data_IF_332555423335
#
_entry.id   IF_332555423335
#
_cell.length_a   1.000
_cell.length_b   1.000
_cell.length_c   1.000
_cell.angle_alpha   90.00
_cell.angle_beta   90.00
_cell.angle_gamma   90.00
#
_symmetry.space_group_name_H-M   'P 1'
#
loop_
_entity.id
_entity.type
_entity.pdbx_description
1 polymer ?
#
# COMPACT_ATOMS: atom_id res chain seq x y z
N UNK A 1 41.09 18.91 -3.81
CA UNK A 1 40.76 19.18 -2.40
C UNK A 1 39.65 19.38 -2.00
N UNK A 2 38.43 18.90 -2.30
CA UNK A 2 37.11 18.81 -2.29
C UNK A 2 36.95 18.18 -0.82
N UNK A 3 37.55 16.86 -0.94
CA UNK A 3 36.97 15.43 0.42
C UNK A 3 37.59 16.16 1.82
N UNK A 4 38.55 16.66 2.21
CA UNK A 4 38.73 17.13 3.86
C UNK A 4 37.94 18.69 3.92
N UNK A 5 37.19 19.37 3.34
CA UNK A 5 36.33 20.27 3.33
C UNK A 5 34.92 20.22 3.75
N UNK A 6 34.43 18.94 3.07
CA UNK A 6 33.36 18.11 2.99
C UNK A 6 33.32 17.39 4.67
N UNK A 7 34.25 16.44 4.76
CA UNK A 7 34.63 16.05 6.24
C UNK A 7 34.63 16.90 7.84
N UNK A 8 35.12 17.64 7.16
CA UNK A 8 35.43 18.93 8.37
C UNK A 8 33.64 19.47 8.67
N UNK A 9 33.37 19.74 7.45
CA UNK A 9 31.93 20.26 7.33
C UNK A 9 30.83 19.72 8.20
N UNK A 10 30.82 18.21 7.72
CA UNK A 10 29.94 17.58 8.57
C UNK A 10 30.09 17.23 10.12
N UNK A 11 31.60 17.09 10.20
CA UNK A 11 31.32 17.04 11.61
C UNK A 11 31.54 18.54 12.29
N UNK A 12 31.58 19.67 11.92
CA UNK A 12 30.74 20.53 12.73
C UNK A 12 29.34 20.65 12.41
N UNK A 13 28.66 20.07 11.44
CA UNK A 13 27.34 19.94 11.55
C UNK A 13 26.80 18.70 12.53
N UNK A 14 27.74 17.93 12.98
CA UNK A 14 27.05 17.28 13.62
C UNK A 14 27.39 17.14 15.32
N UNK A 15 28.42 17.86 15.43
CA UNK A 15 29.26 18.26 16.52
C UNK A 15 28.73 19.69 17.71
N UNK A 16 27.91 20.27 16.95
CA UNK A 16 27.47 21.25 17.86
C UNK A 16 28.34 22.46 18.04
N UNK A 17 29.32 22.39 17.20
CA UNK A 17 30.26 23.73 17.26
C UNK A 17 30.42 24.88 16.71
N UNK A 18 29.49 24.90 15.71
CA UNK A 18 29.12 25.86 14.74
C UNK A 18 27.52 26.20 14.57
N UNK A 19 27.38 27.34 14.98
CA UNK A 19 25.98 27.54 14.03
C UNK A 19 25.58 27.29 13.10
N UNK A 20 23.89 27.00 12.86
CA UNK A 20 23.93 26.46 11.37
C UNK A 20 23.73 27.90 10.52
N UNK A 21 23.59 29.19 10.78
CA UNK A 21 23.89 30.29 10.01
C UNK A 21 25.34 30.29 9.73
N UNK A 22 26.21 29.98 10.43
CA UNK A 22 27.82 29.79 10.15
C UNK A 22 28.11 28.76 9.09
N UNK A 23 26.98 27.85 9.09
CA UNK A 23 27.45 26.38 8.15
C UNK A 23 26.44 26.89 6.80
N UNK A 24 25.14 27.32 6.85
CA UNK A 24 25.02 28.20 5.52
C UNK A 24 25.44 29.06 4.81
N UNK A 25 26.77 29.68 5.31
CA UNK A 25 27.87 30.25 4.15
C UNK A 25 27.89 29.79 3.08
N UNK A 26 28.53 28.57 3.24
CA UNK A 26 29.66 27.54 2.46
C UNK A 26 28.99 25.92 2.57
N UNK A 27 27.98 25.64 1.73
CA UNK A 27 26.73 24.41 1.99
C UNK A 27 27.60 23.41 0.88
N UNK A 28 28.64 22.27 1.45
CA UNK A 28 28.79 21.04 0.51
C UNK A 28 27.77 20.81 -0.70
N UNK A 29 28.57 20.82 -2.21
CA UNK A 29 27.17 20.49 -2.81
C UNK A 29 27.37 19.15 -3.41
N UNK A 30 26.53 18.20 -3.81
CA UNK A 30 26.46 17.02 -4.13
C UNK A 30 25.99 17.22 -5.32
N UNK A 31 26.41 16.28 -6.64
CA UNK A 31 25.66 15.06 -7.58
C UNK A 31 24.49 14.52 -7.69
N UNK A 32 24.80 13.22 -6.90
CA UNK A 32 23.96 12.69 -6.38
C UNK A 32 23.09 12.98 -4.77
N UNK A 33 21.97 12.61 -4.71
CA UNK A 33 21.35 12.52 -3.47
C UNK A 33 21.82 11.40 -2.56
N UNK A 34 22.08 10.55 -2.67
CA UNK A 34 22.26 9.16 -2.27
C UNK A 34 23.92 9.23 -1.50
N UNK A 35 24.57 10.20 -2.16
CA UNK A 35 25.90 10.42 -1.64
C UNK A 35 25.49 11.63 -0.39
N UNK A 36 24.79 12.52 -0.20
CA UNK A 36 24.46 13.22 0.84
C UNK A 36 24.13 11.91 1.96
N UNK A 37 23.00 10.55 1.69
CA UNK A 37 22.61 9.91 2.79
C UNK A 37 23.82 9.65 3.56
N UNK A 38 24.79 9.03 2.67
CA UNK A 38 26.33 8.41 3.34
C UNK A 38 26.71 8.84 4.11
N UNK A 39 26.88 10.45 4.30
CA UNK A 39 27.63 11.81 4.68
C UNK A 39 26.99 11.89 6.28
N UNK A 40 25.70 11.95 5.86
CA UNK A 40 24.63 12.09 7.10
C UNK A 40 24.83 10.97 8.12
N UNK A 41 24.99 9.72 7.69
CA UNK A 41 25.16 8.33 7.97
C UNK A 41 26.06 8.41 8.88
N UNK A 42 27.31 8.28 8.12
CA UNK A 42 28.90 8.32 8.35
C UNK A 42 29.16 9.32 9.92
N UNK A 43 28.62 10.83 9.84
CA UNK A 43 28.95 11.51 10.97
C UNK A 43 27.90 11.27 11.94
N UNK A 44 26.83 10.48 11.71
CA UNK A 44 26.06 10.25 12.82
C UNK A 44 25.26 11.51 13.22
N UNK A 45 24.97 12.13 11.91
CA UNK A 45 23.95 13.78 12.24
C UNK A 45 22.83 13.86 12.43
N UNK A 46 22.53 14.27 13.56
CA UNK A 46 20.77 14.38 13.88
C UNK A 46 19.69 14.96 13.16
N UNK A 47 18.84 14.55 13.37
CA UNK A 47 17.97 13.97 12.52
C UNK A 47 17.61 15.56 12.17
N UNK A 48 17.77 16.25 13.04
CA UNK A 48 16.87 18.05 12.95
C UNK A 48 17.80 18.82 12.08
N UNK A 49 19.06 18.78 12.16
CA UNK A 49 19.63 19.26 11.45
C UNK A 49 19.73 18.54 9.57
N UNK A 50 20.00 16.86 9.49
CA UNK A 50 19.78 16.26 8.63
C UNK A 50 18.86 17.15 7.69
N UNK A 51 17.59 17.16 7.99
CA UNK A 51 16.20 17.73 7.75
C UNK A 51 16.88 19.14 7.36
N UNK A 52 17.50 20.25 8.19
CA UNK A 52 17.83 21.61 7.32
C UNK A 52 19.21 21.21 6.43
N UNK A 53 19.79 20.45 6.25
CA UNK A 53 21.08 20.45 5.20
C UNK A 53 20.19 19.97 4.17
N UNK A 54 19.10 19.40 4.45
CA UNK A 54 18.24 18.54 3.04
C UNK A 54 17.31 20.11 2.28
N UNK A 55 17.11 20.79 3.31
CA UNK A 55 16.38 21.99 2.95
C UNK A 55 17.05 23.00 2.08
N UNK A 56 18.29 23.03 3.05
CA UNK A 56 19.32 23.98 2.33
C UNK A 56 19.82 23.64 0.85
N UNK A 57 19.97 22.11 0.54
CA UNK A 57 21.07 21.98 -0.36
C UNK A 57 19.69 21.90 -1.47
N UNK A 58 18.58 21.67 -1.12
CA UNK A 58 17.34 21.74 -2.25
C UNK A 58 16.93 23.36 -2.10
N UNK A 59 17.14 24.50 -1.57
CA UNK A 59 17.40 25.77 -1.89
C UNK A 59 18.67 26.26 -2.44
N UNK A 60 19.74 25.43 -2.45
CA UNK A 60 20.69 25.78 -3.26
C UNK A 60 20.66 24.93 -4.50
N UNK A 61 20.07 23.97 -4.95
CA UNK A 61 19.59 23.52 -5.92
C UNK A 61 18.64 24.31 -6.78
N UNK A 62 17.91 24.93 -6.71
CA UNK A 62 16.74 25.79 -6.89
C UNK A 62 17.18 26.79 -7.81
N UNK A 63 18.14 27.36 -6.47
CA UNK A 63 19.01 28.59 -7.05
C UNK A 63 19.64 28.59 -8.44
N UNK A 64 20.37 27.35 -8.35
CA UNK A 64 21.26 27.26 -9.60
C UNK A 64 20.23 26.98 -10.63
N UNK A 65 19.66 26.00 -10.56
CA UNK A 65 18.87 25.83 -12.02
C UNK A 65 17.98 27.05 -12.34
N UNK A 66 17.41 28.09 -11.67
CA UNK A 66 17.05 28.77 -12.20
C UNK A 66 18.08 30.01 -12.67
N UNK A 67 19.20 30.09 -12.29
CA UNK A 67 20.33 31.01 -12.84
C UNK A 67 20.52 30.41 -14.36
N UNK A 68 20.78 29.04 -14.39
CA UNK A 68 21.26 28.52 -15.69
C UNK A 68 20.13 28.20 -16.78
N UNK A 69 18.92 28.06 -16.24
CA UNK A 69 17.73 27.93 -17.01
C UNK A 69 16.95 29.23 -17.87
N UNK A 70 17.56 30.36 -18.09
CA UNK A 70 16.70 31.71 -18.50
C UNK A 70 16.40 31.79 -19.73
N UNK A 71 16.24 30.45 -20.80
CA UNK A 71 15.86 30.42 -21.93
C UNK A 71 14.85 29.52 -22.77
N UNK A 72 14.24 28.16 -21.67
CA UNK A 72 13.34 27.46 -22.02
C UNK A 72 12.20 27.72 -20.94
N UNK A 73 11.30 28.38 -21.64
CA UNK A 73 9.59 28.06 -21.08
C UNK A 73 9.08 27.33 -20.10
N UNK A 74 8.62 27.65 -18.50
CA UNK A 74 8.22 27.12 -17.43
C UNK A 74 7.53 25.67 -17.74
N UNK A 75 8.49 24.82 -18.03
CA UNK A 75 7.75 23.39 -18.35
C UNK A 75 8.51 22.72 -17.04
N UNK A 76 7.92 22.02 -15.88
CA UNK A 76 8.16 21.01 -14.96
C UNK A 76 9.50 21.05 -14.36
N UNK A 77 9.45 21.42 -13.52
CA UNK A 77 10.72 21.61 -12.31
C UNK A 77 10.63 20.10 -11.85
N UNK A 78 10.33 19.10 -12.20
CA UNK A 78 9.96 18.19 -11.04
C UNK A 78 9.83 18.59 -9.55
N UNK A 79 8.82 17.87 -8.52
CA UNK A 79 8.56 18.23 -7.36
C UNK A 79 9.97 17.40 -6.55
N UNK A 80 10.70 18.40 -5.73
CA UNK A 80 11.61 18.01 -4.92
C UNK A 80 11.09 17.17 -3.78
N UNK A 81 10.26 16.83 -3.17
CA UNK A 81 9.53 16.03 -2.70
C UNK A 81 9.72 14.51 -3.30
N UNK A 82 9.12 14.74 -4.86
CA UNK A 82 9.03 13.32 -5.39
C UNK A 82 10.48 12.99 -5.76
N UNK A 83 11.62 13.46 -6.08
CA UNK A 83 12.61 13.28 -5.81
C UNK A 83 13.98 12.76 -4.96
N UNK A 84 13.33 13.66 -3.82
CA UNK A 84 14.18 12.92 -2.27
C UNK A 84 13.41 12.01 -1.43
N UNK A 85 12.09 11.55 -2.21
CA UNK A 85 11.38 10.52 -2.08
C UNK A 85 11.77 8.78 -2.94
N UNK A 86 12.31 9.10 -4.44
CA UNK A 86 12.64 8.52 -5.23
C UNK A 86 13.91 7.95 -4.54
N UNK A 87 14.76 9.02 -4.51
CA UNK A 87 16.10 8.87 -3.97
C UNK A 87 16.21 7.93 -2.98
N UNK A 88 15.67 8.42 -1.63
CA UNK A 88 15.34 7.79 -0.50
C UNK A 88 15.28 6.27 -0.47
N UNK A 89 14.00 6.19 -1.40
CA UNK A 89 13.21 4.90 -1.32
C UNK A 89 14.33 3.53 -1.90
N UNK A 90 15.41 4.67 -2.87
CA UNK A 90 16.38 3.48 -3.59
C UNK A 90 17.26 3.56 -2.86
N UNK A 91 17.74 4.00 -1.90
CA UNK A 91 18.89 3.86 -0.96
C UNK A 91 18.67 2.85 0.26
N UNK A 92 17.45 3.12 0.84
CA UNK A 92 16.66 1.80 1.73
C UNK A 92 16.90 0.59 1.06
N UNK A 93 16.39 -0.04 -0.48
CA UNK A 93 16.90 -0.64 -0.91
C UNK A 93 17.71 -1.29 -1.29
N UNK A 94 18.54 -0.75 -1.32
CA UNK A 94 20.21 -0.83 -2.11
C UNK A 94 20.54 -1.47 0.11
N UNK A 95 20.00 -0.42 1.04
CA UNK A 95 20.98 -0.82 2.14
C UNK A 95 20.61 -1.95 2.52
N UNK A 96 18.66 -2.57 1.92
CA UNK A 96 18.42 -4.03 2.42
C UNK A 96 18.97 -5.49 1.61
N UNK A 97 19.55 -4.88 0.48
CA UNK A 97 19.75 -5.82 -0.32
C UNK A 97 21.64 -6.48 0.08
N UNK A 98 22.41 -5.05 0.46
CA UNK A 98 23.04 -5.95 1.52
C UNK A 98 23.02 -6.47 2.28
N UNK A 99 21.86 -5.98 3.19
CA UNK A 99 21.66 -6.67 4.08
C UNK A 99 21.01 -8.59 3.76
N UNK A 100 20.62 -8.98 2.91
CA UNK A 100 20.57 -10.14 2.86
C UNK A 100 21.71 -10.74 1.94
N UNK A 101 22.45 -9.80 1.41
CA UNK A 101 23.84 -10.83 0.95
C UNK A 101 24.57 -10.84 2.33
N UNK A 102 25.10 -10.10 3.19
CA UNK A 102 25.78 -10.63 4.44
C UNK A 102 24.87 -11.31 5.49
N UNK A 103 23.23 -11.80 4.98
CA UNK A 103 23.01 -12.69 6.20
C UNK A 103 23.44 -13.97 5.13
N UNK A 104 23.21 -14.29 4.15
CA UNK A 104 23.32 -15.22 3.49
C UNK A 104 24.72 -16.21 3.49
N UNK A 105 24.73 -17.47 4.50
CA UNK A 105 25.61 -17.73 4.38
C UNK A 105 26.46 -18.39 3.04
N UNK A 106 25.78 -18.43 1.91
CA UNK A 106 26.29 -18.72 0.22
C UNK A 106 26.49 -18.06 0.13
N UNK A 107 26.88 -16.53 -0.02
CA UNK A 107 26.92 -15.59 -0.81
C UNK A 107 28.31 -15.26 -1.38
N UNK A 108 29.26 -15.99 -1.04
CA UNK A 108 30.73 -15.99 -1.31
C UNK A 108 31.14 -16.82 -2.51
N UNK A 109 30.09 -17.00 -3.42
CA UNK A 109 30.45 -17.37 -4.93
C UNK A 109 30.21 -16.70 -5.51
N UNK A 110 30.80 -15.41 -6.12
CA UNK A 110 31.20 -14.73 -7.85
C UNK A 110 29.97 -13.73 -8.19
N UNK A 111 30.63 -12.26 -7.67
CA UNK A 111 29.82 -11.95 -8.83
C UNK A 111 30.62 -9.92 -9.06
N UNK A 112 31.84 -10.50 -9.46
CA UNK A 112 32.67 -9.15 -10.22
C UNK A 112 31.15 -8.33 -10.92
N UNK A 113 31.15 -7.51 -10.47
CA UNK A 113 30.05 -5.79 -11.07
C UNK A 113 30.57 -4.54 -10.09
N UNK A 114 31.30 -3.61 -10.86
CA UNK A 114 31.53 -2.32 -10.41
C UNK A 114 30.68 -1.36 -9.95
N UNK A 115 30.96 -1.55 -8.57
CA UNK A 115 30.44 -0.26 -7.70
C UNK A 115 31.40 0.17 -6.52
N UNK A 116 31.59 1.51 -6.64
CA UNK A 116 32.29 2.09 -5.88
C UNK A 116 32.74 1.87 -4.41
N UNK A 117 33.64 0.91 -3.71
CA UNK A 117 34.38 0.50 -2.46
C UNK A 117 35.59 0.51 -2.50
N UNK A 118 36.05 1.39 -2.14
CA UNK A 118 37.72 1.42 -1.31
C UNK A 118 37.93 2.23 -0.34
N UNK A 119 38.00 1.46 0.91
CA UNK A 119 39.42 1.91 1.50
C UNK A 119 38.98 1.12 2.92
N UNK A 120 39.05 -0.53 3.30
CA UNK A 120 39.62 -0.98 4.28
C UNK A 120 39.58 -2.70 4.62
N UNK A 121 40.70 -3.35 4.00
CA UNK A 121 40.74 -4.60 4.76
C UNK A 121 40.67 -4.75 5.96
N UNK A 122 40.34 -5.44 6.69
CA UNK A 122 40.79 -6.79 7.49
C UNK A 122 40.15 -8.04 7.17
N UNK A 123 40.43 -9.33 7.47
CA UNK A 123 40.54 -10.41 7.36
C UNK A 123 39.49 -10.84 8.81
N UNK A 124 38.66 -11.73 8.88
CA UNK A 124 38.13 -12.01 10.24
C UNK A 124 36.97 -11.11 10.87
N UNK A 125 35.70 -10.82 10.20
CA UNK A 125 35.05 -10.71 10.67
C UNK A 125 33.30 -10.72 10.97
N UNK A 126 32.62 -12.02 9.96
CA UNK A 126 31.43 -11.34 9.31
C UNK A 126 30.22 -11.11 10.31
N UNK A 127 30.11 -10.70 12.01
CA UNK A 127 28.97 -10.65 12.21
C UNK A 127 29.37 -8.66 12.58
N UNK A 128 30.33 -7.98 12.52
CA UNK A 128 30.39 -6.85 12.80
C UNK A 128 29.97 -6.40 11.34
N UNK A 129 30.38 -6.60 9.72
CA UNK A 129 29.80 -5.54 9.25
C UNK A 129 28.46 -5.67 8.86
N UNK A 130 27.81 -6.99 9.04
CA UNK A 130 26.05 -6.79 9.55
C UNK A 130 25.56 -6.06 10.39
N UNK A 131 25.91 -5.64 11.77
CA UNK A 131 25.95 -4.70 12.72
C UNK A 131 25.99 -3.35 11.92
N UNK A 132 26.98 -3.13 11.41
CA UNK A 132 27.33 -1.78 11.17
C UNK A 132 26.38 -1.29 9.35
N UNK A 133 25.56 -2.35 8.88
CA UNK A 133 24.75 -2.59 7.95
C UNK A 133 23.57 -1.96 8.25
N UNK A 134 22.92 -2.75 10.26
CA UNK A 134 21.56 -2.77 10.31
C UNK A 134 21.85 -1.46 11.00
N UNK A 135 22.66 -0.49 11.59
CA UNK A 135 22.83 0.62 12.28
C UNK A 135 22.51 1.72 10.83
N UNK A 136 23.24 1.33 9.89
CA UNK A 136 23.00 2.20 8.34
C UNK A 136 20.87 2.25 8.36
N UNK A 137 20.61 0.71 8.01
CA UNK A 137 19.36 0.87 8.01
C UNK A 137 18.10 1.73 8.62
N UNK A 138 18.71 1.49 10.47
CA UNK A 138 18.02 2.01 11.43
C UNK A 138 17.92 3.58 11.45
N UNK A 139 19.65 3.95 10.95
CA UNK A 139 19.39 5.38 10.41
C UNK A 139 18.66 6.36 9.27
N UNK A 140 18.87 5.34 8.54
CA UNK A 140 17.77 5.78 7.22
C UNK A 140 16.76 6.06 7.33
N UNK A 141 15.83 4.86 8.12
CA UNK A 141 14.73 4.67 8.47
C UNK A 141 14.15 5.81 9.52
N UNK A 142 14.85 6.59 10.69
CA UNK A 142 14.84 7.30 11.11
C UNK A 142 14.67 8.82 10.30
N UNK A 143 15.51 8.64 9.34
CA UNK A 143 15.76 9.69 8.92
C UNK A 143 14.37 9.60 7.70
N UNK A 144 14.14 8.95 7.31
CA UNK A 144 12.69 8.62 6.53
C UNK A 144 11.91 9.15 7.12
N UNK A 145 11.47 8.36 8.32
CA UNK A 145 10.37 9.37 9.16
C UNK A 145 10.59 10.63 9.54
N UNK A 146 11.41 10.75 9.55
CA UNK A 146 11.90 12.78 9.96
C UNK A 146 11.67 13.08 9.00
N UNK A 147 11.91 12.81 7.75
CA UNK A 147 11.57 13.72 6.22
C UNK A 147 10.02 13.24 5.77
N UNK A 148 9.52 12.31 6.27
CA UNK A 148 8.07 12.50 6.32
C UNK A 148 7.10 13.12 6.88
N UNK A 149 7.25 13.31 8.12
CA UNK A 149 6.72 14.33 8.68
C UNK A 149 6.81 15.65 8.70
N UNK A 150 7.96 16.00 8.31
CA UNK A 150 8.44 17.69 7.77
C UNK A 150 7.64 17.69 6.18
N UNK A 151 6.80 16.94 5.76
CA UNK A 151 6.60 17.03 4.40
C UNK A 151 7.51 17.23 3.25
N UNK A 152 8.76 16.51 3.28
CA UNK A 152 10.10 16.77 2.95
C UNK A 152 10.06 15.44 1.62
N UNK A 153 9.13 14.60 2.03
CA UNK A 153 8.96 13.15 1.32
C UNK A 153 7.14 13.70 0.62
N UNK A 154 7.42 12.71 -0.64
CA UNK A 154 5.77 12.77 -0.94
C UNK A 154 5.25 11.32 -0.03
N UNK A 155 3.85 11.89 0.30
CA UNK A 155 3.15 10.80 1.64
C UNK A 155 2.98 9.60 0.59
N UNK A 156 2.51 9.74 -0.29
CA UNK A 156 1.91 8.87 -1.15
C UNK A 156 2.85 7.52 -1.62
N UNK A 157 3.84 8.49 -2.31
CA UNK A 157 4.50 7.43 -3.04
C UNK A 157 6.03 6.60 -2.28
N UNK A 158 5.65 7.28 -1.15
CA UNK A 158 6.63 6.61 0.05
C UNK A 158 5.99 5.48 0.87
N UNK A 159 4.51 5.20 1.16
CA UNK A 159 3.56 4.77 1.62
C UNK A 159 3.73 3.42 0.32
N UNK A 160 3.16 3.86 -0.65
CA UNK A 160 2.89 2.99 -2.04
C UNK A 160 4.13 2.02 -2.19
N UNK A 161 5.54 2.50 -1.86
CA UNK A 161 6.67 1.94 -2.31
C UNK A 161 7.03 0.71 -0.95
N UNK A 162 6.46 1.14 0.00
CA UNK A 162 6.75 0.08 1.47
C UNK A 162 5.49 -0.58 0.80
N UNK A 163 4.50 -0.86 -0.04
CA UNK A 163 3.65 -2.00 0.16
C UNK A 163 4.19 -2.70 -0.91
N UNK A 164 4.75 -2.03 -2.56
CA UNK A 164 5.34 -2.96 -3.07
C UNK A 164 6.72 -3.45 -2.49
N UNK A 165 7.29 -3.05 -1.35
CA UNK A 165 8.25 -3.75 -0.78
C UNK A 165 7.83 -5.47 -0.21
N UNK A 166 6.55 -4.93 0.19
CA UNK A 166 5.35 -6.00 1.61
C UNK A 166 5.28 -7.01 -0.01
N UNK A 167 4.55 -6.53 -0.90
CA UNK A 167 3.88 -7.51 -2.13
C UNK A 167 5.35 -8.72 -2.76
N UNK A 168 6.48 -8.08 -2.21
CA UNK A 168 7.51 -9.03 -3.30
C UNK A 168 8.13 -9.96 -2.08
N UNK A 169 7.46 -10.07 -1.00
CA UNK A 169 8.07 -10.84 0.22
C UNK A 169 6.97 -12.14 0.05
N UNK A 170 7.01 -13.23 -0.54
CA UNK A 170 6.89 -15.01 -0.70
C UNK A 170 6.87 -15.10 0.87
N UNK A 171 8.04 -15.58 1.56
CA UNK A 171 7.85 -16.44 2.87
C UNK A 171 7.95 -15.99 4.00
N UNK A 172 7.89 -16.08 4.99
CA UNK A 172 7.60 -15.31 6.17
C UNK A 172 8.65 -15.34 6.48
N UNK A 173 9.74 -16.03 6.50
CA UNK A 173 11.02 -16.39 6.89
C UNK A 173 12.31 -15.20 6.30
N UNK A 174 11.32 -14.09 4.80
CA UNK A 174 12.15 -13.47 4.70
C UNK A 174 12.79 -11.96 5.47
N UNK A 175 13.90 -11.88 5.78
CA UNK A 175 14.65 -11.24 6.83
C UNK A 175 14.12 -9.64 6.37
N UNK A 176 13.61 -9.65 5.04
CA UNK A 176 12.82 -7.84 5.15
C UNK A 176 11.46 -7.83 5.50
N UNK A 177 10.91 -9.09 5.83
CA UNK A 177 9.42 -8.81 6.71
C UNK A 177 9.83 -8.09 8.26
N UNK A 178 10.40 -8.76 8.89
CA UNK A 178 11.21 -7.95 9.95
C UNK A 178 11.55 -6.71 10.20
N UNK A 179 12.40 -6.68 9.20
CA UNK A 179 12.64 -4.79 8.71
C UNK A 179 11.42 -4.24 8.47
N UNK A 180 10.29 -4.14 7.76
CA UNK A 180 9.26 -3.86 7.65
C UNK A 180 8.24 -3.22 8.32
N UNK A 181 7.89 -4.85 9.37
CA UNK A 181 7.02 -4.84 10.14
C UNK A 181 6.68 -3.74 10.78
N UNK A 182 7.97 -3.02 11.97
CA UNK A 182 7.70 -2.12 12.21
C UNK A 182 7.57 -0.78 11.73
N UNK A 183 7.68 -0.90 10.20
CA UNK A 183 7.24 0.38 9.84
C UNK A 183 6.18 0.52 9.34
N UNK A 184 5.25 -0.45 9.18
CA UNK A 184 4.11 -0.84 9.18
C UNK A 184 3.38 -0.39 10.65
N UNK A 185 3.61 -0.75 11.43
CA UNK A 185 3.27 0.02 13.04
C UNK A 185 3.53 1.82 12.87
N UNK A 186 4.72 1.97 12.45
CA UNK A 186 5.16 3.31 12.25
C UNK A 186 4.07 4.55 11.52
N UNK A 187 4.09 3.69 10.37
CA UNK A 187 3.06 5.07 9.86
C UNK A 187 1.40 4.30 9.48
N UNK A 188 0.97 3.56 10.12
CA UNK A 188 -0.52 2.71 9.93
C UNK A 188 -1.56 4.01 10.00
N UNK A 189 -1.25 5.11 10.67
CA UNK A 189 -2.25 6.31 10.86
C UNK A 189 -2.13 7.08 9.37
N UNK A 190 -1.09 7.02 8.73
CA UNK A 190 -0.87 7.75 7.88
C UNK A 190 -1.71 7.07 6.42
N UNK A 191 -1.61 5.71 6.31
CA UNK A 191 -2.33 4.10 5.70
C UNK A 191 -3.63 4.87 5.99
N UNK A 192 -4.09 4.46 7.10
CA UNK A 192 -5.73 4.84 7.03
C UNK A 192 -6.27 6.58 6.57
N UNK A 193 -5.39 7.09 6.05
CA UNK A 193 -6.12 8.55 5.46
C UNK A 193 -6.08 8.13 3.93
N UNK A 194 -5.87 6.81 3.34
CA UNK A 194 -6.20 6.51 2.33
C UNK A 194 -6.73 4.73 1.79
N UNK A 195 -7.89 4.64 1.60
CA UNK A 195 -8.78 3.41 1.64
C UNK A 195 -7.99 2.44 0.41
N UNK A 196 -7.40 2.88 -0.11
CA UNK A 196 -6.64 1.88 -1.29
C UNK A 196 -5.62 2.02 -0.88
N UNK A 197 -4.86 2.56 0.24
CA UNK A 197 -3.88 1.94 0.28
C UNK A 197 -3.91 0.84 1.56
N UNK A 198 -5.08 1.62 2.61
CA UNK A 198 -5.65 0.84 3.79
C UNK A 198 -5.78 -0.70 3.17
N UNK A 199 -6.63 -0.97 2.48
CA UNK A 199 -6.56 -1.93 1.66
C UNK A 199 -5.75 -3.17 1.24
N UNK A 200 -4.56 -2.30 0.70
CA UNK A 200 -3.65 -3.41 0.46
C UNK A 200 -2.92 -3.51 1.02
N UNK A 201 -2.63 -2.84 2.07
CA UNK A 201 -1.51 -3.00 3.20
C UNK A 201 -2.48 -4.43 4.30
N UNK A 202 -3.91 -4.39 4.26
CA UNK A 202 -4.58 -5.32 4.98
C UNK A 202 -5.12 -6.81 4.72
N UNK A 203 -5.03 -6.43 3.29
CA UNK A 203 -4.88 -7.55 2.49
C UNK A 203 -3.43 -8.49 2.69
N UNK A 204 -2.54 -7.93 2.64
CA UNK A 204 -1.14 -8.67 2.71
C UNK A 204 -0.95 -9.55 4.22
N UNK A 205 -1.29 -8.24 5.40
CA UNK A 205 -1.09 -8.50 6.86
C UNK A 205 -2.05 -9.47 6.81
N UNK A 206 -3.61 -9.94 6.13
CA UNK A 206 -4.14 -10.83 6.99
C UNK A 206 -4.03 -12.15 6.28
N UNK A 207 -3.17 -12.37 4.88
CA UNK A 207 -2.51 -13.40 4.16
C UNK A 207 -0.66 -13.88 4.99
N UNK A 208 -0.27 -13.02 5.69
CA UNK A 208 1.07 -13.20 6.03
C UNK A 208 0.81 -13.85 7.68
N UNK A 209 -0.51 -13.37 8.40
CA UNK A 209 -1.08 -13.94 9.64
C UNK A 209 -1.63 -15.43 9.25
N UNK A 210 -2.18 -15.47 8.15
CA UNK A 210 -2.21 -17.21 7.99
C UNK A 210 -1.12 -17.60 7.48
N UNK A 211 -0.26 -17.57 6.91
CA UNK A 211 1.14 -18.11 6.61
C UNK A 211 1.60 -18.66 7.80
N UNK A 212 1.89 -17.28 8.66
CA UNK A 212 2.49 -17.48 9.99
C UNK A 212 1.90 -18.78 10.89
N UNK A 213 0.02 -19.00 10.79
CA UNK A 213 -0.88 -20.18 11.87
C UNK A 213 -0.19 -21.15 10.94
N UNK A 214 -0.32 -21.32 9.65
CA UNK A 214 0.07 -22.20 9.12
C UNK A 214 1.35 -23.27 9.01
N UNK A 215 2.15 -22.67 9.47
CA UNK A 215 3.55 -22.71 9.55
C UNK A 215 3.54 -23.71 10.54
N UNK A 216 3.04 -22.90 11.94
CA UNK A 216 3.69 -23.36 12.92
C UNK A 216 2.42 -24.47 13.72
N UNK A 217 1.38 -24.38 12.49
CA UNK A 217 0.36 -25.68 12.89
C UNK A 217 1.11 -27.43 11.89
N UNK A 218 1.84 -26.52 11.06
CA UNK A 218 2.83 -27.94 10.15
C UNK A 218 4.04 -28.39 10.86
N UNK A 219 4.50 -27.88 11.70
CA UNK A 219 5.91 -28.26 12.29
C UNK A 219 5.34 -29.47 13.32
N UNK A 220 6.18 -30.75 12.67
CA UNK A 220 6.04 -31.99 13.54
C UNK A 220 6.45 -31.54 14.98
N UNK A 221 5.79 -31.42 15.87
CA UNK A 221 6.22 -31.22 17.51
C UNK A 221 4.88 -31.17 18.67
N UNK A 222 4.42 -31.66 19.11
CA UNK A 222 3.59 -31.94 20.06
C UNK A 222 3.02 -33.45 20.16
N UNK A 223 3.33 -34.96 20.84
CA UNK A 223 2.54 -36.14 20.73
C UNK A 223 1.10 -35.59 20.96
N UNK A 224 0.21 -35.52 21.16
CA UNK A 224 -1.19 -35.62 21.72
C UNK A 224 -1.39 -37.32 21.33
N UNK A 225 -1.01 -38.17 22.13
CA UNK A 225 -1.46 -39.84 22.43
C UNK A 225 -2.59 -40.12 21.96
N UNK A 226 -2.32 -40.09 20.52
CA UNK A 226 -3.30 -41.56 20.35
C UNK A 226 -3.25 -43.04 20.83
N UNK A 227 -3.45 -43.21 21.59
CA UNK A 227 -4.06 -44.68 22.27
C UNK A 227 -4.86 -45.47 21.28
N UNK A 228 -4.28 -46.06 20.74
CA UNK A 228 -4.47 -47.84 21.01
C UNK A 228 -6.14 -48.07 20.30
N UNK A 229 -6.28 -48.78 18.77
CA UNK A 229 -6.87 -49.28 18.40
C UNK A 229 -6.15 -50.28 17.61
N UNK A 230 -5.81 -51.10 18.02
CA UNK A 230 -5.39 -52.32 16.52
C UNK A 230 -6.20 -53.20 15.97
N UNK A 231 -6.13 -53.05 14.63
CA UNK A 231 -6.18 -54.89 13.63
C UNK A 231 -7.05 -54.26 13.24
N UNK A 232 -7.58 -54.72 11.98
CA UNK A 232 -6.39 -55.51 11.12
C UNK A 232 -6.49 -55.05 9.64
N UNK A 233 -5.62 -55.72 8.79
CA UNK A 233 -5.15 -55.70 7.29
C UNK A 233 -6.16 -56.44 6.57
N UNK A 234 -6.87 -55.61 5.60
CA UNK A 234 -6.74 -56.15 4.34
C UNK A 234 -6.97 -55.73 2.71
N UNK A 235 -6.84 -55.54 1.54
CA UNK A 235 -6.57 -54.94 0.51
C UNK A 235 -7.48 -55.27 -0.32
N UNK A 236 -8.33 -54.61 -1.10
CA UNK A 236 -8.48 -54.50 -2.88
C UNK A 236 -10.25 -53.54 -3.14
N UNK A 237 -9.90 -52.64 -3.88
CA UNK A 237 -10.79 -52.24 -5.08
C UNK A 237 -11.55 -50.96 -5.15
N UNK A 238 -11.14 -50.07 -5.38
CA UNK A 238 -11.93 -49.24 -6.30
C UNK A 238 -13.44 -49.60 -6.69
N UNK A 239 -13.95 -47.95 -6.32
CA UNK A 239 -14.88 -47.37 -6.56
C UNK A 239 -15.55 -46.08 -6.24
N UNK A 240 -16.30 -44.92 -6.73
CA UNK A 240 -16.20 -43.54 -6.89
C UNK A 240 -17.99 -43.69 -5.89
N UNK A 241 -18.39 -43.03 -5.29
CA UNK A 241 -19.65 -42.59 -4.22
C UNK A 241 -19.23 -40.82 -3.89
N UNK A 242 -20.57 -40.27 -4.59
CA UNK A 242 -20.84 -39.00 -4.32
C UNK A 242 -21.19 -39.14 -2.72
N UNK A 243 -21.11 -38.09 -1.76
CA UNK A 243 -21.45 -38.06 -0.60
C UNK A 243 -22.04 -36.30 -0.64
N UNK A 244 -23.09 -36.51 -0.41
CA UNK A 244 -24.10 -35.15 -0.25
C UNK A 244 -23.36 -34.41 1.64
N UNK A 245 -23.32 -33.53 1.56
CA UNK A 245 -23.35 -32.57 2.72
C UNK A 245 -24.54 -31.46 3.18
N UNK A 246 -25.25 -32.13 4.18
CA UNK A 246 -25.83 -31.49 5.01
C UNK A 246 -25.11 -31.19 5.59
N UNK A 247 -25.41 -29.29 6.07
CA UNK A 247 -24.45 -28.66 7.59
C UNK A 247 -25.72 -29.05 8.00
N UNK A 248 -25.36 -29.34 9.86
CA UNK A 248 -25.47 -29.37 10.88
C UNK A 248 -24.93 -29.09 11.63
N UNK A 249 -24.53 -27.75 12.42
CA UNK A 249 -23.81 -26.49 12.94
C UNK A 249 -23.47 -26.93 14.21
N UNK A 250 -22.68 -26.17 14.87
CA UNK A 250 -22.24 -26.18 16.33
C UNK A 250 -21.09 -27.04 17.64
N UNK A 251 -20.59 -28.14 16.95
CA UNK A 251 -19.43 -28.69 18.01
C UNK A 251 -18.11 -28.23 17.34
N UNK A 252 -17.91 -27.85 15.91
CA UNK A 252 -16.61 -27.90 15.08
C UNK A 252 -15.80 -26.10 15.34
N UNK A 253 -16.43 -25.47 15.30
CA UNK A 253 -16.00 -23.80 15.76
C UNK A 253 -15.07 -23.79 17.08
N UNK A 254 -15.98 -24.19 17.83
CA UNK A 254 -15.47 -24.43 19.50
C UNK A 254 -13.89 -24.50 19.63
N UNK A 255 -13.56 -26.23 18.39
CA UNK A 255 -12.50 -27.05 18.81
C UNK A 255 -11.29 -25.64 17.57
N UNK A 256 -11.52 -25.51 16.86
CA UNK A 256 -11.20 -24.47 15.84
C UNK A 256 -10.61 -22.83 16.49
N UNK A 257 -11.26 -22.79 16.90
CA UNK A 257 -10.90 -21.29 18.00
C UNK A 257 -10.25 -21.80 18.85
N UNK A 258 -10.54 -22.88 19.46
CA UNK A 258 -9.41 -23.61 20.82
C UNK A 258 -7.74 -23.39 20.04
N UNK A 259 -7.95 -24.46 18.83
CA UNK A 259 -6.77 -24.76 18.34
C UNK A 259 -5.88 -23.50 17.77
N UNK A 260 -6.43 -22.39 16.97
CA UNK A 260 -5.81 -21.21 17.00
C UNK A 260 -5.33 -20.46 17.86
N UNK A 261 -6.01 -20.29 19.03
CA UNK A 261 -5.82 -19.34 20.34
C UNK A 261 -4.45 -19.95 21.02
N UNK A 262 -4.25 -21.89 20.22
CA UNK A 262 -3.00 -22.35 21.29
C UNK A 262 -1.81 -22.02 19.67
N UNK A 263 -1.78 -22.22 18.57
CA UNK A 263 -1.04 -21.50 17.72
C UNK A 263 -0.65 -20.21 18.15
N UNK A 264 -1.64 -19.23 18.38
CA UNK A 264 -1.06 -17.89 18.77
C UNK A 264 0.08 -17.22 20.13
N UNK A 265 -0.50 -18.43 20.97
CA UNK A 265 0.27 -18.69 22.64
C UNK A 265 1.94 -18.95 21.78
N UNK A 266 1.72 -20.59 20.90
CA UNK A 266 3.27 -20.58 20.37
C UNK A 266 4.13 -19.71 19.63
N UNK A 267 3.11 -19.03 18.37
CA UNK A 267 3.75 -17.90 18.04
C UNK A 267 4.77 -16.76 18.82
N UNK A 268 3.53 -16.32 19.70
CA UNK A 268 3.87 -15.43 20.82
C UNK A 268 5.02 -15.52 21.66
N UNK A 269 5.71 -16.89 22.13
CA UNK A 269 6.33 -17.93 22.51
C UNK A 269 8.01 -17.83 22.04
N UNK A 270 7.60 -17.56 20.43
CA UNK A 270 8.76 -17.78 19.81
C UNK A 270 9.26 -16.80 19.16
N UNK A 271 10.57 -15.96 19.84
CA UNK A 271 11.05 -14.71 19.93
C UNK A 271 11.38 -14.08 18.26
N UNK A 272 11.44 -15.28 17.15
CA UNK A 272 11.45 -14.91 15.77
C UNK A 272 10.38 -13.97 15.31
N UNK A 273 8.98 -14.68 15.45
CA UNK A 273 7.77 -14.14 14.72
C UNK A 273 7.01 -13.77 15.76
N UNK A 274 6.83 -13.25 16.93
CA UNK A 274 6.29 -12.76 17.99
C UNK A 274 6.33 -11.27 17.63
N UNK A 275 7.15 -10.72 17.48
CA UNK A 275 7.29 -9.10 17.14
C UNK A 275 6.78 -9.20 15.45
N UNK A 276 6.49 -9.79 15.22
CA UNK A 276 5.99 -9.75 13.68
C UNK A 276 4.53 -10.50 13.75
N UNK A 277 3.98 -11.03 14.32
CA UNK A 277 2.58 -11.13 14.67
C UNK A 277 2.06 -10.32 15.11
N UNK A 278 2.22 -9.72 16.18
CA UNK A 278 2.02 -8.50 17.26
C UNK A 278 2.22 -7.39 15.85
N UNK A 279 3.22 -7.04 15.33
CA UNK A 279 2.84 -5.76 14.33
C UNK A 279 1.90 -5.93 13.17
N UNK A 280 1.59 -7.02 12.61
CA UNK A 280 0.67 -7.03 11.46
C UNK A 280 -0.89 -7.06 12.14
N UNK A 281 -1.02 -8.09 14.02
CA UNK A 281 -2.15 -7.79 14.40
C UNK A 281 -2.59 -6.17 14.23
N UNK A 282 -1.56 -5.28 15.07
CA UNK A 282 -1.89 -4.02 15.51
C UNK A 282 -2.20 -3.15 13.98
N UNK A 283 -1.62 -3.24 12.93
CA UNK A 283 -1.98 -2.60 11.51
C UNK A 283 -3.86 -2.87 11.45
N UNK A 284 -3.86 -4.42 11.85
CA UNK A 284 -5.04 -5.02 11.25
C UNK A 284 -6.06 -4.23 12.26
N UNK A 285 -5.57 -4.34 13.27
CA UNK A 285 -6.74 -3.97 14.47
C UNK A 285 -6.91 -2.09 14.19
N UNK A 286 -5.58 -1.17 13.73
CA UNK A 286 -5.92 -0.30 13.54
C UNK A 286 -6.59 0.29 12.21
N UNK A 287 -6.76 -0.32 11.52
CA UNK A 287 -7.37 -0.08 10.01
C UNK A 287 -8.46 -0.42 10.12
N UNK A 288 -9.33 -1.72 11.26
CA UNK A 288 -10.51 -2.26 11.41
C UNK A 288 -11.09 -1.04 12.02
N UNK A 289 -10.40 -0.01 12.76
CA UNK A 289 -11.21 0.84 13.68
C UNK A 289 -10.94 2.67 12.76
N UNK A 290 -10.15 2.80 12.23
CA UNK A 290 -9.75 4.01 11.45
C UNK A 290 -10.49 3.53 10.08
N UNK A 291 -10.16 3.00 9.49
CA UNK A 291 -10.56 2.75 7.64
C UNK A 291 -11.23 1.27 7.78
N UNK A 292 -12.76 1.06 8.41
CA UNK A 292 -13.57 0.25 8.23
C UNK A 292 -13.90 -0.25 6.59
N UNK A 293 -14.02 0.95 6.30
CA UNK A 293 -14.12 0.85 4.30
C UNK A 293 -13.37 0.02 3.23
N UNK A 294 -12.07 0.49 3.82
CA UNK A 294 -10.93 -1.08 3.19
C UNK A 294 -11.39 -2.06 3.48
N UNK A 295 -11.98 -2.64 4.11
CA UNK A 295 -12.13 -4.15 4.90
C UNK A 295 -13.89 -4.50 4.29
N UNK A 296 -14.33 -3.68 3.56
CA UNK A 296 -15.40 -4.05 3.16
C UNK A 296 -15.48 -4.94 1.81
N UNK A 297 -16.41 -5.94 1.48
CA UNK A 297 -15.97 -6.78 0.54
C UNK A 297 -16.67 -6.08 -0.82
N UNK A 298 -15.89 -6.32 -1.75
CA UNK A 298 -15.81 -6.05 -2.93
C UNK A 298 -16.35 -6.96 -4.47
N UNK A 299 -17.11 -6.92 -5.25
CA UNK A 299 -17.01 -7.67 -6.25
C UNK A 299 -16.45 -7.02 -7.50
N UNK A 300 -15.23 -6.88 -7.50
CA UNK A 300 -14.79 -6.64 -9.22
C UNK A 300 -14.35 -8.12 -9.62
N UNK A 301 -15.50 -8.25 -10.89
CA UNK A 301 -15.37 -8.97 -11.92
C UNK A 301 -13.41 -8.97 -12.10
N UNK A 302 -13.56 -9.81 -12.13
CA UNK A 302 -11.58 -10.21 -13.08
C UNK A 302 -12.13 -9.74 -14.92
N UNK A 303 -13.13 -9.49 -15.54
CA UNK A 303 -12.80 -9.71 -17.05
C UNK A 303 -13.48 -8.36 -17.45
N UNK A 304 -12.39 -7.27 -17.61
CA UNK A 304 -12.80 -6.93 -19.11
C UNK A 304 -12.83 -5.09 -18.99
N UNK A 305 -11.91 -4.41 -18.07
CA UNK A 305 -11.96 -2.88 -17.99
C UNK A 305 -10.43 -2.62 -17.95
N UNK A 306 -9.58 -3.39 -17.19
CA UNK A 306 -8.08 -2.77 -16.84
C UNK A 306 -7.08 -3.67 -17.91
N UNK A 307 -6.03 -2.37 -18.39
CA UNK A 307 -4.66 -2.86 -19.11
C UNK A 307 -4.19 -3.76 -18.39
N UNK A 308 -3.44 -4.84 -19.17
CA UNK A 308 -3.29 -6.46 -18.68
C UNK A 308 -1.72 -6.14 -17.17
N UNK A 309 -1.81 -5.07 -16.77
CA UNK A 309 -0.60 -4.60 -15.67
C UNK A 309 -1.32 -4.76 -14.18
N UNK A 310 -2.52 -4.50 -14.37
CA UNK A 310 -3.07 -4.57 -12.88
C UNK A 310 -4.19 -5.93 -12.57
N UNK A 311 -4.57 -6.56 -13.36
CA UNK A 311 -5.72 -7.40 -13.64
C UNK A 311 -5.11 -9.11 -13.10
N UNK A 312 -4.31 -8.75 -12.40
CA UNK A 312 -4.07 -9.95 -11.54
C UNK A 312 -3.70 -10.06 -10.34
N UNK A 313 -4.02 -9.13 -9.53
CA UNK A 313 -4.06 -9.23 -8.31
C UNK A 313 -5.53 -9.29 -7.63
N UNK A 314 -5.83 -10.37 -6.74
CA UNK A 314 -7.39 -10.45 -5.92
C UNK A 314 -6.93 -9.78 -4.51
N UNK A 315 -6.29 -8.41 -5.09
CA UNK A 315 -6.50 -7.29 -3.86
C UNK A 315 -8.12 -6.15 -3.77
N UNK A 316 -8.71 -6.17 -5.05
CA UNK A 316 -10.01 -5.57 -4.95
C UNK A 316 -11.02 -6.90 -4.94
N UNK A 317 -10.50 -7.63 -5.29
CA UNK A 317 -11.94 -8.91 -4.91
C UNK A 317 -11.92 -9.21 -3.68
N UNK A 318 -13.34 -9.48 -3.02
CA UNK A 318 -13.30 -10.05 -1.93
C UNK A 318 -13.33 -9.09 -0.41
N UNK A 319 -13.22 -9.46 0.46
CA UNK A 319 -12.87 -8.39 1.32
C UNK A 319 -11.49 -9.08 2.18
N UNK A 320 -10.53 -8.19 2.66
CA UNK A 320 -8.96 -8.49 2.90
C UNK A 320 -9.36 -9.10 4.19
N UNK A 321 -10.95 -9.34 5.14
CA UNK A 321 -10.91 -9.98 6.23
C UNK A 321 -11.28 -11.66 6.04
N UNK A 322 -11.32 -12.04 4.56
CA UNK A 322 -11.42 -13.57 4.17
C UNK A 322 -10.24 -14.05 4.20
N UNK A 323 -9.02 -13.62 4.00
CA UNK A 323 -7.93 -14.33 4.12
C UNK A 323 -7.25 -14.40 6.03
N UNK A 324 -8.17 -13.97 6.38
CA UNK A 324 -7.76 -13.78 7.76
C UNK A 324 -8.30 -15.08 9.03
N UNK A 325 -7.36 -15.41 9.56
CA UNK A 325 -7.74 -17.11 10.02
C UNK A 325 -8.83 -16.35 11.40
N UNK A 326 -9.22 -15.58 11.84
CA UNK A 326 -9.99 -14.82 12.93
C UNK A 326 -10.52 -13.51 12.95
N UNK A 327 -11.29 -12.98 13.70
CA UNK A 327 -11.96 -12.21 13.51
C UNK A 327 -10.69 -10.93 14.19
N UNK A 328 -10.44 -9.36 13.52
CA UNK A 328 -9.68 -8.87 14.43
C UNK A 328 -9.80 -8.87 15.84
N UNK A 329 -10.56 -8.64 16.28
CA UNK A 329 -10.77 -8.66 18.07
C UNK A 329 -10.24 -9.88 18.45
N UNK A 330 -10.04 -11.07 17.69
CA UNK A 330 -9.63 -12.72 18.54
C UNK A 330 -7.86 -12.27 17.88
N UNK A 331 -7.74 -11.34 17.61
CA UNK A 331 -5.87 -11.17 16.98
C UNK A 331 -5.17 -11.04 18.50
N UNK A 332 -3.97 -10.95 18.49
CA UNK A 332 -3.22 -10.78 20.00
C UNK A 332 -3.01 -9.28 19.79
N UNK A 333 -3.58 -8.84 21.13
CA UNK A 333 -3.24 -7.40 21.37
C UNK A 333 -1.90 -6.64 21.85
N UNK A 334 -1.35 -6.50 21.71
CA UNK A 334 0.02 -5.66 22.68
C UNK A 334 -0.17 -4.86 23.84
N UNK A 335 -1.31 -3.86 23.70
CA UNK A 335 -1.62 -3.40 24.92
C UNK A 335 -2.47 -4.32 25.99
N UNK A 336 -1.77 -3.46 27.36
CA UNK A 336 -2.65 -4.32 28.68
C UNK A 336 -3.86 -3.15 29.10
N UNK A 337 -3.41 -2.05 29.07
CA UNK A 337 -4.36 -1.07 29.79
C UNK A 337 -6.20 -0.83 29.63
N UNK A 338 -6.54 -0.83 28.60
CA UNK A 338 -7.69 -0.80 28.20
C UNK A 338 -8.11 -1.94 27.32
N UNK A 339 -7.65 -3.15 26.83
CA UNK A 339 -7.95 -3.98 26.46
C UNK A 339 -9.39 -4.54 25.74
N UNK A 340 -10.37 -4.89 26.97
CA UNK A 340 -11.40 -5.39 26.56
C UNK A 340 -12.38 -3.71 25.87
N UNK A 341 -12.17 -2.58 26.48
CA UNK A 341 -12.39 -1.19 25.55
C UNK A 341 -12.07 -1.50 24.45
N UNK A 342 -10.86 -2.14 23.86
CA UNK A 342 -10.35 -2.25 22.12
C UNK A 342 -10.99 -2.98 22.14
N UNK A 343 -11.27 -3.87 22.28
CA UNK A 343 -11.96 -5.58 21.71
C UNK A 343 -13.49 -4.91 21.55
N UNK A 344 -14.05 -4.31 22.51
CA UNK A 344 -15.21 -3.61 22.17
C UNK A 344 -15.65 -2.91 20.97
N UNK A 345 -14.49 -1.83 20.77
CA UNK A 345 -14.19 -1.05 19.67
C UNK A 345 -14.18 -1.62 18.16
N UNK A 346 -13.64 -3.03 18.35
CA UNK A 346 -12.97 -3.00 17.42
C UNK A 346 -14.45 -4.29 16.97
N UNK A 347 -14.77 -5.33 17.89
CA UNK A 347 -16.14 -5.81 17.48
C UNK A 347 -17.42 -4.84 16.97
N UNK A 348 -17.25 -3.52 17.32
CA UNK A 348 -18.45 -2.60 17.01
C UNK A 348 -17.73 -1.86 15.54
N UNK A 349 -16.61 -2.22 14.97
CA UNK A 349 -15.70 -2.13 14.33
C UNK A 349 -16.65 -3.37 12.45
N UNK A 350 -16.31 -4.52 13.02
CA UNK A 350 -16.37 -5.69 12.57
C UNK A 350 -17.87 -6.13 12.33
N UNK A 351 -18.79 -5.28 13.32
CA UNK A 351 -20.22 -5.53 12.91
C UNK A 351 -20.22 -4.11 11.66
N UNK A 352 -20.00 -3.46 11.77
CA UNK A 352 -20.54 -1.82 10.72
C UNK A 352 -19.96 -2.29 9.42
N UNK A 353 -17.99 -3.15 9.18
CA UNK A 353 -17.90 -3.68 8.27
C UNK A 353 -18.74 -4.53 7.56
N UNK A 354 -19.51 -6.13 8.39
CA UNK A 354 -20.34 -7.10 7.94
C UNK A 354 -21.96 -6.16 7.90
N UNK A 355 -22.45 -5.60 8.19
CA UNK A 355 -23.39 -4.71 7.54
C UNK A 355 -22.98 -3.99 5.97
N UNK A 356 -22.21 -3.42 5.94
CA UNK A 356 -21.54 -3.02 4.28
C UNK A 356 -21.51 -3.94 3.34
N UNK A 357 -20.93 -5.43 3.65
CA UNK A 357 -20.50 -6.06 3.14
C UNK A 357 -22.00 -6.77 2.75
N UNK A 358 -22.54 -7.09 3.61
CA UNK A 358 -24.02 -7.60 3.33
C UNK A 358 -24.73 -7.01 2.51
N UNK A 359 -24.94 -5.35 2.70
CA UNK A 359 -24.74 -4.65 1.52
C UNK A 359 -24.75 -4.49 0.43
N UNK A 360 -23.67 -4.30 0.04
CA UNK A 360 -22.61 -4.55 -0.72
C UNK A 360 -22.87 -5.83 -2.07
N UNK A 361 -22.75 -6.99 -1.01
CA UNK A 361 -23.42 -8.52 -1.83
C UNK A 361 -25.22 -7.94 -2.46
N UNK A 362 -25.50 -7.59 -1.85
CA UNK A 362 -27.19 -7.08 -1.95
C UNK A 362 -27.26 -6.36 -3.15
N UNK A 363 -25.74 -5.35 -3.82
CA UNK A 363 -25.70 -4.94 -4.69
C UNK A 363 -26.49 -3.39 -4.48
N UNK A 364 -26.48 -2.67 -3.09
CA UNK A 364 -26.72 -1.38 -2.50
C UNK A 364 -28.07 -1.48 -2.32
N UNK A 365 -28.83 -1.76 -3.95
CA UNK A 365 -29.77 -0.60 -4.55
C UNK A 365 -30.98 -1.40 -5.61
N UNK A 366 -30.34 -3.49 -6.04
CA UNK A 366 -30.73 -4.01 -6.90
C UNK A 366 -31.97 -4.19 -6.68
N UNK A 367 -32.71 -4.65 -5.52
CA UNK A 367 -34.21 -5.22 -5.12
C UNK A 367 -35.49 -4.07 -5.41
N UNK A 368 -34.90 -2.43 -5.12
CA UNK A 368 -35.65 -1.20 -5.35
C UNK A 368 -35.66 -0.87 -6.99
N UNK A 369 -34.77 -1.28 -7.99
CA UNK A 369 -34.39 -0.35 -9.14
C UNK A 369 -34.85 -1.49 -10.57
N UNK A 370 -35.02 -2.67 -10.37
CA UNK A 370 -35.64 -3.48 -10.86
C UNK A 370 -37.42 -3.35 -11.04
N UNK A 371 -38.17 -2.56 -10.28
CA UNK A 371 -39.21 -1.84 -10.10
C UNK A 371 -39.58 -0.63 -11.08
N UNK A 372 -38.50 -0.44 -11.50
CA UNK A 372 -38.34 1.05 -12.21
C UNK A 372 -37.49 1.16 -13.32
N UNK A 373 -37.94 0.50 -14.56
CA UNK A 373 -37.59 0.58 -15.83
C UNK A 373 -37.90 1.29 -16.72
N UNK A 374 -37.69 2.70 -15.88
CA UNK A 374 -38.12 4.15 -17.01
C UNK A 374 -36.61 4.79 -17.05
N UNK A 375 -36.94 5.10 -18.49
CA UNK A 375 -35.61 5.98 -18.74
C UNK A 375 -35.36 7.38 -18.03
N UNK A 376 -36.61 7.59 -17.58
CA UNK A 376 -36.20 8.81 -15.96
C UNK A 376 -36.35 8.17 -14.92
N UNK A 377 -35.94 6.91 -14.54
CA UNK A 377 -35.59 6.36 -13.09
C UNK A 377 -34.53 6.90 -12.23
N UNK A 378 -34.70 7.27 -11.30
CA UNK A 378 -33.71 8.16 -10.15
C UNK A 378 -32.23 6.89 -10.62
N UNK A 379 -32.35 6.29 -10.27
CA UNK A 379 -31.04 5.47 -10.37
C UNK A 379 -30.43 4.94 -11.90
N UNK A 380 -30.91 5.54 -12.99
CA UNK A 380 -30.36 5.72 -14.39
C UNK A 380 -29.53 6.91 -13.72
N UNK A 381 -30.06 8.00 -13.43
CA UNK A 381 -29.50 9.25 -13.04
C UNK A 381 -28.20 9.31 -11.61
N UNK A 382 -28.33 7.73 -11.23
CA UNK A 382 -27.36 7.69 -10.22
C UNK A 382 -26.27 6.90 -10.61
N UNK A 383 -26.69 5.68 -11.06
CA UNK A 383 -25.37 5.25 -12.14
C UNK A 383 -24.59 6.03 -13.14
N UNK A 384 -25.88 6.87 -13.39
CA UNK A 384 -25.06 8.04 -14.67
C UNK A 384 -24.07 8.88 -14.05
N UNK A 385 -24.90 9.21 -12.84
CA UNK A 385 -23.58 10.62 -11.92
C UNK A 385 -22.47 9.42 -10.89
N UNK A 386 -22.43 7.99 -10.73
CA UNK A 386 -21.63 7.18 -10.44
C UNK A 386 -20.18 7.06 -11.38
N UNK A 387 -21.31 6.93 -12.31
CA UNK A 387 -20.11 6.77 -13.73
C UNK A 387 -18.91 8.35 -13.67
N UNK A 388 -19.56 9.14 -13.70
CA UNK A 388 -19.18 10.59 -13.76
C UNK A 388 -18.23 10.76 -12.75
N UNK A 389 -18.24 10.31 -11.87
CA UNK A 389 -17.79 9.99 -10.20
C UNK A 389 -16.24 9.29 -10.52
N UNK A 390 -16.48 8.37 -10.86
CA UNK A 390 -15.56 7.24 -11.89
C UNK A 390 -14.70 7.75 -12.25
N UNK A 391 -15.54 8.43 -13.25
CA UNK A 391 -14.48 9.22 -14.75
C UNK A 391 -13.89 10.41 -13.95
N UNK A 392 -14.34 10.69 -13.04
CA UNK A 392 -13.66 12.03 -12.19
C UNK A 392 -12.22 11.90 -11.54
N UNK A 393 -12.58 10.60 -11.37
CA UNK A 393 -11.77 9.81 -9.72
C UNK A 393 -10.23 9.11 -10.67
N UNK A 394 -10.65 9.11 -11.92
CA UNK A 394 -9.75 8.06 -12.89
C UNK A 394 -8.61 9.27 -13.53
N UNK A 395 -9.33 10.48 -13.46
CA UNK A 395 -8.76 11.59 -14.43
C UNK A 395 -7.74 12.24 -13.75
N UNK A 396 -6.21 11.59 -14.26
CA UNK A 396 -5.26 12.42 -14.39
C UNK A 396 -4.93 13.80 -14.59
N UNK A 397 -5.60 14.65 -13.93
CA UNK A 397 -5.05 16.19 -14.50
C UNK A 397 -3.56 16.33 -14.72
N UNK A 398 -2.72 15.76 -14.02
CA UNK A 398 -1.34 15.72 -13.93
C UNK A 398 -0.52 15.49 -15.24
N UNK A 399 -1.44 14.37 -16.07
CA UNK A 399 -0.61 13.92 -17.06
C UNK A 399 -0.86 14.87 -18.48
N UNK A 400 -0.09 15.67 -18.86
CA UNK A 400 0.06 16.28 -20.21
C UNK A 400 -0.30 15.06 -21.23
N UNK A 401 -1.41 14.93 -22.32
CA UNK A 401 -1.45 14.28 -23.18
C UNK A 401 -1.74 15.47 -24.29
N UNK A 402 -1.52 14.92 -25.00
CA UNK A 402 -1.31 16.28 -26.20
C UNK A 402 -2.46 16.72 -26.70
N UNK A 403 -3.77 16.55 -26.06
CA UNK A 403 -5.44 16.75 -26.40
C UNK A 403 -5.50 17.57 -25.02
N UNK A 404 -5.94 18.25 -24.68
CA UNK A 404 -6.39 19.36 -23.19
C UNK A 404 -6.89 18.19 -22.28
N UNK A 405 -6.63 17.93 -21.16
CA UNK A 405 -7.02 16.79 -20.49
C UNK A 405 -8.41 17.05 -19.64
N UNK A 406 -8.97 18.44 -19.94
CA UNK A 406 -10.48 18.47 -20.30
C UNK A 406 -11.38 18.69 -21.14
N UNK A 407 -10.73 18.45 -22.19
CA UNK A 407 -11.55 18.05 -23.49
C UNK A 407 -11.66 16.53 -23.31
N UNK A 408 -10.84 16.09 -23.16
CA UNK A 408 -10.81 14.28 -22.83
C UNK A 408 -11.97 13.96 -21.64
N UNK A 409 -12.45 14.36 -20.88
CA UNK A 409 -12.60 14.36 -20.05
C UNK A 409 -14.32 14.68 -20.50
N UNK A 410 -14.53 15.68 -20.53
CA UNK A 410 -15.66 16.23 -21.47
C UNK A 410 -16.51 15.28 -22.24
N UNK A 411 -15.45 14.76 -23.41
CA UNK A 411 -16.16 14.08 -24.14
C UNK A 411 -16.91 12.55 -23.16
N UNK A 412 -15.72 12.15 -22.49
CA UNK A 412 -16.14 10.93 -21.45
C UNK A 412 -17.77 11.09 -20.59
N UNK A 413 -17.59 12.53 -20.14
CA UNK A 413 -18.49 12.69 -19.31
C UNK A 413 -19.70 13.03 -19.87
N UNK A 414 -20.08 13.50 -21.25
CA UNK A 414 -21.25 14.27 -22.27
C UNK A 414 -21.65 13.66 -23.33
N UNK A 415 -20.42 12.88 -23.96
CA UNK A 415 -20.60 11.77 -25.21
C UNK A 415 -21.29 10.34 -24.90
N UNK A 416 -21.19 9.93 -23.90
CA UNK A 416 -21.75 8.41 -23.43
C UNK A 416 -22.50 7.84 -24.25
N UNK A 417 -22.05 6.85 -25.60
CA UNK A 417 -22.27 5.96 -26.21
C UNK A 417 -23.63 5.37 -25.63
N UNK A 418 -25.29 5.48 -24.77
CA UNK A 418 -26.24 4.59 -24.75
C UNK A 418 -25.99 3.17 -25.12
N UNK A 419 -25.71 2.14 -23.47
CA UNK A 419 -25.89 1.06 -23.82
C UNK A 419 -27.16 0.72 -23.04
N UNK A 420 -27.54 0.85 -23.81
CA UNK A 420 -29.43 -0.12 -23.76
C UNK A 420 -29.93 -1.00 -25.01
N UNK A 421 -28.87 -1.92 -25.30
CA UNK A 421 -29.82 -3.02 -26.48
C UNK A 421 -29.35 -4.44 -25.14
N UNK A 422 -30.82 -5.12 -25.05
CA UNK A 422 -30.78 -6.27 -23.95
C UNK A 422 -30.81 -7.39 -25.35
N UNK A 423 -29.72 -8.07 -25.66
CA UNK A 423 -29.46 -9.00 -25.86
C UNK A 423 -28.15 -9.67 -25.88
N UNK A 424 -28.42 -11.31 -25.24
CA UNK A 424 -27.28 -12.15 -24.79
C UNK A 424 -26.76 -12.16 -26.25
N UNK A 425 -25.70 -12.17 -26.76
CA UNK A 425 -24.72 -12.60 -27.57
C UNK A 425 -23.40 -12.45 -26.86
N UNK A 426 -22.69 -13.50 -26.93
CA UNK A 426 -21.41 -13.46 -26.63
C UNK A 426 -20.50 -12.68 -28.18
N UNK A 427 -19.80 -12.04 -28.35
CA UNK A 427 -18.52 -12.02 -28.74
C UNK A 427 -17.90 -11.58 -30.02
N UNK A 428 -16.82 -11.40 -30.34
CA UNK A 428 -16.01 -10.96 -31.15
C UNK A 428 -15.46 -9.39 -31.26
N UNK A 429 -14.25 -9.48 -31.01
CA UNK A 429 -13.70 -8.05 -31.88
C UNK A 429 -13.64 -8.22 -33.53
N UNK A 430 -14.58 -6.62 -33.57
CA UNK A 430 -14.36 -6.20 -35.46
C UNK A 430 -14.60 -5.06 -35.28
N UNK A 431 -13.53 -4.23 -36.22
CA UNK A 431 -13.33 -3.12 -36.17
C UNK A 431 -14.49 -2.45 -36.95
N UNK A 432 -15.36 -1.85 -36.68
CA UNK A 432 -16.78 -1.70 -37.07
C UNK A 432 -16.29 -0.08 -37.83
N UNK A 433 -15.84 0.28 -39.29
CA UNK A 433 -15.99 1.63 -39.26
C UNK A 433 -16.42 2.97 -38.89
N UNK A 434 -15.79 3.40 -38.18
CA UNK A 434 -16.05 4.90 -38.54
C UNK A 434 -17.01 5.29 -39.71
N UNK A 435 -18.72 5.67 -40.11
CA UNK A 435 -19.41 6.26 -40.94
C UNK A 435 -20.55 6.57 -40.60
N UNK A 436 -20.55 7.95 -40.35
CA UNK A 436 -21.79 8.85 -40.71
C UNK A 436 -23.15 8.51 -39.90
N UNK A 437 -23.09 8.73 -38.31
CA UNK A 437 -24.17 9.40 -37.73
C UNK A 437 -23.90 10.85 -37.26
N UNK A 438 -24.34 11.37 -37.45
CA UNK A 438 -24.74 12.95 -36.89
C UNK A 438 -23.91 13.32 -35.99
N UNK A 439 -22.41 14.12 -36.28
CA UNK A 439 -21.99 15.00 -35.01
C UNK A 439 -23.24 16.02 -34.96
N UNK A 440 -24.28 16.15 -33.86
CA UNK A 440 -24.14 17.29 -33.38
C UNK A 440 -23.59 17.04 -32.35
N UNK A 441 -22.96 18.74 -32.26
CA UNK A 441 -22.97 19.21 -31.30
C UNK A 441 -23.82 19.53 -30.06
N UNK A 442 -24.44 18.84 -29.08
CA UNK A 442 -25.60 19.09 -28.21
C UNK A 442 -25.32 20.56 -27.87
N UNK A 443 -26.14 21.72 -28.03
CA UNK A 443 -25.80 22.84 -27.84
C UNK A 443 -25.75 22.98 -26.32
N UNK A 444 -24.90 23.74 -25.43
CA UNK A 444 -24.55 23.77 -24.10
C UNK A 444 -25.79 23.94 -23.48
N UNK A 445 -27.20 24.00 -23.84
CA UNK A 445 -28.71 24.03 -23.77
C UNK A 445 -28.98 22.83 -23.55
N UNK A 446 -28.87 22.10 -24.37
CA UNK A 446 -29.67 20.72 -24.38
C UNK A 446 -29.16 19.61 -23.57
N UNK A 447 -27.80 20.11 -22.96
CA UNK A 447 -27.13 19.06 -22.16
C UNK A 447 -27.14 19.49 -20.73
N UNK A 448 -27.34 20.84 -20.54
CA UNK A 448 -27.92 21.26 -19.37
C UNK A 448 -29.34 21.03 -19.02
N UNK A 449 -30.27 21.10 -20.20
CA UNK A 449 -31.52 20.43 -19.95
C UNK A 449 -31.77 18.99 -19.61
N UNK A 450 -30.75 17.95 -20.12
CA UNK A 450 -30.49 16.74 -20.55
C UNK A 450 -30.18 16.15 -18.85
N UNK A 451 -29.04 17.06 -18.81
CA UNK A 451 -28.37 16.10 -17.60
C UNK A 451 -27.58 17.51 -16.69
N UNK A 452 -29.37 17.89 -16.10
CA UNK A 452 -28.94 19.00 -14.93
C UNK A 452 -28.41 18.60 -14.17
N UNK A 453 -28.38 17.42 -13.27
CA UNK A 453 -27.81 16.58 -12.01
C UNK A 453 -26.84 16.44 -12.05
N UNK A 454 -26.01 16.10 -13.64
CA UNK A 454 -24.35 16.07 -13.34
C UNK A 454 -23.94 17.26 -13.74
N UNK A 455 -24.64 18.03 -14.32
CA UNK A 455 -23.91 19.49 -14.09
C UNK A 455 -23.65 20.18 -12.78
N UNK A 456 -25.36 19.54 -11.91
CA UNK A 456 -24.98 20.27 -10.82
C UNK A 456 -23.63 19.29 -9.30
N UNK A 457 -23.89 18.03 -9.59
CA UNK A 457 -22.77 17.52 -9.19
C UNK A 457 -21.48 18.22 -9.71
N UNK A 458 -21.12 18.32 -10.75
CA UNK A 458 -19.58 19.06 -11.09
C UNK A 458 -19.37 20.42 -10.77
N UNK A 459 -20.60 21.31 -10.51
CA UNK A 459 -20.46 22.60 -10.03
C UNK A 459 -19.79 22.72 -8.57
N UNK A 460 -20.92 21.70 -7.79
CA UNK A 460 -20.50 21.24 -6.46
C UNK A 460 -19.07 20.70 -6.10
N UNK A 461 -18.81 19.84 -7.18
CA UNK A 461 -17.70 18.95 -7.21
C UNK A 461 -16.39 19.74 -7.22
N UNK A 462 -16.41 21.03 -8.06
CA UNK A 462 -15.68 22.36 -8.37
C UNK A 462 -15.14 22.89 -7.14
N UNK A 463 -15.92 23.28 -6.38
CA UNK A 463 -16.42 24.45 -5.63
C UNK A 463 -16.53 23.62 -4.11
N UNK A 464 -16.61 22.72 -3.76
CA UNK A 464 -16.61 22.17 -2.44
C UNK A 464 -14.87 21.98 -1.95
N UNK A 465 -14.76 22.68 -0.61
CA UNK A 465 -13.94 22.70 -0.10
C UNK A 465 -13.39 21.02 0.98
N UNK A 466 -14.18 20.61 0.67
CA UNK A 466 -14.39 19.03 1.68
C UNK A 466 -14.30 17.98 0.56
N UNK A 467 -12.83 18.10 0.01
CA UNK A 467 -12.12 16.59 -0.91
C UNK A 467 -11.57 15.79 -0.03
N UNK A 468 -12.02 15.95 1.43
CA UNK A 468 -11.56 15.09 2.39
C UNK A 468 -12.58 14.48 2.83
N UNK A 469 -12.76 12.99 2.57
CA UNK A 469 -13.45 12.33 3.81
C UNK A 469 -14.38 11.03 3.37
N UNK A 470 -15.09 10.19 4.02
CA UNK A 470 -15.61 8.98 4.62
C UNK A 470 -16.28 8.65 3.62
N UNK A 471 -16.40 9.52 2.22
CA UNK A 471 -17.27 9.57 0.90
C UNK A 471 -16.95 9.37 -0.14
N UNK A 472 -15.55 9.32 -0.55
CA UNK A 472 -15.16 9.15 -1.48
C UNK A 472 -13.92 7.95 -2.00
N UNK A 473 -13.92 7.41 -2.81
CA UNK A 473 -13.34 6.61 -3.05
C UNK A 473 -11.61 7.54 -3.43
N UNK A 474 -10.69 7.76 -2.39
CA UNK A 474 -9.77 8.26 -2.87
C UNK A 474 -8.83 7.85 -3.47
N UNK A 475 -8.62 7.57 -5.00
CA UNK A 475 -7.20 6.98 -5.44
C UNK A 475 -6.51 7.67 -5.07
#
# INVERSE_FOLDING_TARGET
>A
NKKPYVEGWFKDLASNTKSLAHLSKKVPFFNKKEEIFVWLYEYSVPMIKAQWFLKVSNAHQMAISESNNKSKKRNQIPDPSQEWTASLCKTLKETYMKIMEATNPNSNVNNSSNTFSSLNNSLNSPPVKIKEILNQWEYYTRLARSLFEEGLLDRHDFLFWLLELFEKIKSIDDPLLTLIAPMFVQYVNEFTQSEFLSRHLAFHCARKISQLVAHISSEPGVDTDKENVNDHKDPDKSSSSILNTNPKSSSNESSNSVMLMSCFKDIIACSKYRELLLSLSCVIQVITIECPTAMVWHNFDSSSFFDNSISKTPLLHGSPLDYLPCEPSNLPIVSTENVEHLRKRLRNSENLIRHRCANSEKKWFFKTFEAVSSPDSVGNVVNRLLDVLDSIDKHLFDKVTSSNPLDSLYNIIFNPTIHFDGDNSYGSYGERNRNNSSMTNKSIQEIINEDVSIVKLLCEWAVTNKRLGEYRSRI
#
